data_IF_192389542386
#
_entry.id   IF_192389542386
#
_cell.length_a   1.000
_cell.length_b   1.000
_cell.length_c   1.000
_cell.angle_alpha   90.00
_cell.angle_beta   90.00
_cell.angle_gamma   90.00
#
_symmetry.space_group_name_H-M   'P 1'
#
loop_
_entity.id
_entity.type
_entity.pdbx_description
1 polymer ?
#
# COMPACT_ATOMS: atom_id res chain seq x y z
N UNK A 1 -25.63 -13.96 14.02
CA UNK A 1 -26.43 -13.43 13.28
C UNK A 1 -25.69 -13.14 11.81
N UNK A 2 -25.58 -14.15 10.99
CA UNK A 2 -24.73 -14.18 9.43
C UNK A 2 -24.62 -12.84 8.96
N UNK A 3 -25.45 -11.60 9.41
CA UNK A 3 -25.75 -10.15 8.05
C UNK A 3 -24.39 -9.63 9.25
N UNK A 4 -25.13 -9.76 10.72
CA UNK A 4 -23.99 -8.53 11.47
C UNK A 4 -22.08 -9.06 11.44
N UNK A 5 -22.11 -10.32 10.93
CA UNK A 5 -20.56 -10.84 10.74
C UNK A 5 -19.91 -10.52 9.63
N UNK A 6 -20.76 -10.64 8.40
CA UNK A 6 -20.53 -9.90 7.43
C UNK A 6 -20.24 -8.80 7.44
N UNK A 7 -21.25 -7.60 7.72
CA UNK A 7 -21.01 -6.47 8.20
C UNK A 7 -19.85 -6.06 8.62
N UNK A 8 -19.21 -6.75 9.79
CA UNK A 8 -18.07 -6.40 10.58
C UNK A 8 -16.84 -6.40 10.04
N UNK A 9 -17.05 -7.73 9.31
CA UNK A 9 -15.66 -8.18 8.20
C UNK A 9 -15.73 -7.36 7.14
N UNK A 10 -16.50 -6.63 6.51
CA UNK A 10 -16.44 -5.89 5.33
C UNK A 10 -15.90 -4.22 6.40
N UNK A 11 -16.34 -3.92 7.43
CA UNK A 11 -15.62 -2.74 8.28
C UNK A 11 -14.37 -2.80 8.76
N UNK A 12 -13.88 -4.09 9.02
CA UNK A 12 -12.69 -4.76 9.30
C UNK A 12 -11.59 -4.47 8.35
N UNK A 13 -11.94 -4.97 7.29
CA UNK A 13 -10.77 -5.01 6.29
C UNK A 13 -11.25 -3.80 5.09
N UNK A 14 -11.89 -2.48 5.06
CA UNK A 14 -12.34 -2.14 4.28
C UNK A 14 -10.83 -0.66 3.65
N UNK A 15 -10.05 -0.81 4.70
CA UNK A 15 -8.26 -0.58 5.01
C UNK A 15 -7.87 -0.90 3.38
N UNK A 16 -7.82 -2.68 4.00
CA UNK A 16 -6.70 -3.46 2.92
C UNK A 16 -7.40 -4.05 1.48
N UNK A 17 -9.15 -3.84 1.82
CA UNK A 17 -9.84 -4.01 0.81
C UNK A 17 -9.47 -2.70 -0.27
N UNK A 18 -9.61 -1.12 0.42
CA UNK A 18 -9.73 0.08 -0.48
C UNK A 18 -7.85 -0.07 -1.26
N UNK A 19 -7.02 -0.52 -0.29
CA UNK A 19 -5.48 -0.57 -1.15
C UNK A 19 -5.61 -1.65 -1.84
N UNK A 20 -5.96 -2.56 -1.75
CA UNK A 20 -5.69 -3.23 -2.76
C UNK A 20 -5.90 -3.22 -3.71
N UNK A 21 -7.58 -2.49 -4.16
CA UNK A 21 -8.46 -2.04 -5.28
C UNK A 21 -7.41 -1.38 -6.08
N UNK A 22 -6.94 -0.30 -5.23
CA UNK A 22 -6.34 1.01 -5.84
C UNK A 22 -4.92 -0.13 -6.61
N UNK A 23 -3.93 -0.51 -5.50
CA UNK A 23 -2.68 -1.19 -6.35
C UNK A 23 -3.11 -2.07 -7.60
N UNK A 24 -3.73 -3.12 -6.79
CA UNK A 24 -4.23 -4.18 -8.23
C UNK A 24 -4.51 -3.40 -9.40
N UNK A 25 -5.12 -2.65 -9.69
CA UNK A 25 -6.03 -1.97 -10.64
C UNK A 25 -4.60 -1.51 -11.05
N UNK A 26 -3.86 -0.82 -10.92
CA UNK A 26 -2.77 0.66 -11.26
C UNK A 26 -1.64 -0.27 -11.86
N UNK A 27 -1.19 -1.57 -10.99
CA UNK A 27 -0.30 -2.73 -11.62
C UNK A 27 -0.80 -3.52 -12.53
N UNK A 28 -2.09 -3.55 -12.75
CA UNK A 28 -2.62 -4.32 -13.97
C UNK A 28 -2.60 -3.34 -15.38
N UNK A 29 -3.20 -1.97 -15.24
CA UNK A 29 -2.50 -0.85 -15.98
C UNK A 29 -1.23 -1.01 -16.58
N UNK A 30 -0.54 -1.16 -15.41
CA UNK A 30 1.37 -0.62 -16.25
C UNK A 30 1.40 -2.48 -16.55
N UNK A 31 1.20 -3.37 -16.47
CA UNK A 31 1.53 -4.37 -16.96
C UNK A 31 0.85 -4.43 -18.29
N UNK A 32 -0.37 -4.59 -18.45
CA UNK A 32 -0.98 -4.38 -19.83
C UNK A 32 -0.19 -3.71 -20.88
N UNK A 33 -0.33 -1.94 -20.40
CA UNK A 33 0.40 -0.78 -21.15
C UNK A 33 1.74 -1.21 -21.76
N UNK A 34 2.82 -1.90 -20.32
CA UNK A 34 3.89 -2.60 -21.26
C UNK A 34 3.97 -3.77 -22.33
N UNK A 35 2.86 -4.92 -21.90
CA UNK A 35 2.41 -5.97 -22.87
C UNK A 35 2.00 -5.30 -24.23
N UNK A 36 1.47 -4.51 -24.32
CA UNK A 36 0.88 -3.70 -26.06
C UNK A 36 2.52 -3.23 -26.28
N UNK A 37 3.03 -2.60 -25.77
CA UNK A 37 4.46 -1.68 -26.20
C UNK A 37 5.23 -3.04 -26.32
N UNK A 38 5.52 -4.22 -25.60
CA UNK A 38 6.38 -5.10 -26.25
C UNK A 38 5.80 -5.79 -27.49
N UNK A 39 4.81 -5.82 -27.92
CA UNK A 39 4.22 -6.30 -29.24
C UNK A 39 3.88 -4.82 -30.15
N UNK A 40 4.33 -4.23 -30.16
CA UNK A 40 4.77 -2.89 -30.96
C UNK A 40 2.90 -2.80 -31.63
N UNK A 41 3.37 -2.58 -32.85
CA UNK A 41 2.19 -1.77 -33.85
C UNK A 41 1.14 -3.51 -33.86
N UNK A 42 1.55 -4.33 -32.99
CA UNK A 42 1.10 -5.92 -33.37
C UNK A 42 -0.01 -5.98 -32.10
N UNK A 43 0.40 -5.37 -31.22
CA UNK A 43 -0.42 -5.32 -29.64
C UNK A 43 -1.32 -4.18 -29.95
N UNK A 44 -1.53 -3.16 -30.50
CA UNK A 44 -2.64 -2.57 -30.67
C UNK A 44 -3.78 -2.66 -31.18
N UNK A 45 -3.91 -4.06 -32.73
CA UNK A 45 -4.08 -4.53 -33.01
C UNK A 45 -5.16 -5.78 -32.92
N UNK A 46 -6.50 -5.32 -32.96
CA UNK A 46 -7.93 -6.40 -32.58
C UNK A 46 -7.65 -7.93 -32.38
N UNK A 47 -6.90 -7.99 -33.84
CA UNK A 47 -6.27 -9.40 -33.23
C UNK A 47 -5.63 -10.37 -32.56
N UNK A 48 -4.75 -9.48 -31.74
CA UNK A 48 -4.23 -9.84 -30.72
C UNK A 48 -4.83 -9.81 -29.59
N UNK A 49 -4.31 -10.59 -28.56
CA UNK A 49 -5.27 -10.89 -26.85
C UNK A 49 -5.04 -9.66 -26.29
N UNK A 50 -3.63 -8.86 -26.64
CA UNK A 50 -2.99 -8.08 -25.35
C UNK A 50 -4.24 -7.01 -25.89
N UNK A 51 -4.63 -6.49 -26.99
CA UNK A 51 -5.15 -5.52 -27.40
C UNK A 51 -6.84 -5.37 -26.14
N UNK A 52 -7.20 -6.56 -26.15
CA UNK A 52 -8.28 -6.77 -25.27
C UNK A 52 -8.35 -6.72 -23.98
N UNK A 53 -6.66 -7.36 -23.46
CA UNK A 53 -6.63 -7.06 -22.38
C UNK A 53 -6.15 -5.61 -21.53
N UNK A 54 -5.76 -4.74 -22.49
CA UNK A 54 -5.34 -3.34 -22.37
C UNK A 54 -6.57 -2.53 -21.92
N UNK A 55 -7.74 -2.75 -22.85
CA UNK A 55 -9.43 -2.67 -22.77
C UNK A 55 -10.20 -2.93 -21.91
N UNK A 56 -9.98 -4.12 -21.44
CA UNK A 56 -10.53 -4.48 -20.26
C UNK A 56 -10.06 -4.37 -18.96
N UNK A 57 -8.56 -3.71 -18.78
CA UNK A 57 -7.97 -3.45 -17.89
C UNK A 57 -8.40 -1.84 -16.95
N UNK A 58 -8.62 -0.89 -18.30
CA UNK A 58 -8.79 0.97 -18.07
C UNK A 58 -10.10 0.56 -17.04
N UNK A 59 -11.39 -0.14 -17.33
CA UNK A 59 -12.39 0.31 -16.56
C UNK A 59 -12.21 -0.04 -14.67
N UNK A 60 -10.86 -1.17 -14.30
CA UNK A 60 -10.99 -1.44 -13.35
C UNK A 60 -10.67 -0.05 -12.14
N UNK A 61 -9.58 0.99 -12.67
CA UNK A 61 -9.59 2.01 -11.99
C UNK A 61 -10.67 3.36 -12.35
N UNK A 62 -12.36 2.65 -12.62
CA UNK A 62 -13.13 3.58 -12.69
C UNK A 62 -14.60 3.28 -11.90
N UNK A 63 -14.51 1.94 -11.83
CA UNK A 63 -16.14 1.25 -11.29
C UNK A 63 -15.42 0.65 -10.17
N UNK A 64 -16.70 0.43 -9.16
CA UNK A 64 -16.77 0.31 -7.79
C UNK A 64 -15.68 1.05 -6.71
N UNK A 65 -15.93 2.57 -6.99
CA UNK A 65 -15.39 3.20 -6.56
C UNK A 65 -13.92 3.55 -7.46
N UNK A 66 -14.03 4.78 -8.04
CA UNK A 66 -12.48 5.01 -8.53
C UNK A 66 -11.71 5.35 -7.55
N UNK A 67 -10.36 4.91 -8.41
CA UNK A 67 -9.41 5.21 -7.52
C UNK A 67 -9.12 5.98 -6.67
N UNK A 68 -9.17 7.39 -7.33
CA UNK A 68 -9.24 8.54 -5.75
C UNK A 68 -10.32 8.49 -4.83
N UNK A 69 -11.38 8.19 -5.17
CA UNK A 69 -12.53 7.57 -4.43
C UNK A 69 -11.60 6.88 -2.85
N UNK A 70 -11.28 5.67 -3.65
CA UNK A 70 -10.77 4.54 -2.75
C UNK A 70 -9.44 4.99 -1.80
N UNK A 71 -8.60 6.36 -2.50
CA UNK A 71 -7.30 6.55 -1.58
C UNK A 71 -8.03 7.60 -0.52
N UNK A 72 -9.26 8.28 -1.27
CA UNK A 72 -10.36 9.12 -0.11
C UNK A 72 -10.48 8.27 1.66
N UNK A 73 -11.01 7.33 0.73
CA UNK A 73 -11.96 6.72 1.82
C UNK A 73 -10.93 5.36 2.77
N UNK A 74 -9.56 4.98 2.05
CA UNK A 74 -8.40 4.16 2.69
C UNK A 74 -8.24 5.63 4.10
N UNK A 75 -7.65 6.33 3.61
CA UNK A 75 -7.61 7.25 5.00
C UNK A 75 -8.63 8.02 6.16
N UNK A 76 -9.81 7.97 5.55
CA UNK A 76 -11.30 8.53 6.23
C UNK A 76 -11.27 7.32 7.21
N UNK A 77 -11.15 5.78 6.50
CA UNK A 77 -11.54 4.99 7.56
C UNK A 77 -10.39 4.87 8.28
N UNK A 78 -9.06 5.13 8.45
CA UNK A 78 -7.92 5.26 9.17
C UNK A 78 -8.37 6.34 10.40
N UNK A 79 -8.72 7.19 9.88
CA UNK A 79 -8.16 8.08 10.61
C UNK A 79 -10.10 8.16 11.58
N UNK A 80 -10.81 7.59 11.51
CA UNK A 80 -12.23 7.08 12.05
C UNK A 80 -11.94 6.16 12.83
N UNK A 81 -11.08 5.19 12.56
CA UNK A 81 -10.64 3.96 13.44
C UNK A 81 -9.93 4.57 14.93
N UNK A 82 -9.05 5.87 14.18
CA UNK A 82 -7.91 5.98 15.17
C UNK A 82 -8.70 6.95 16.28
N UNK A 83 -10.03 7.82 15.81
CA UNK A 83 -11.25 8.64 16.36
C UNK A 83 -12.05 7.89 17.41
N UNK A 84 -12.05 6.40 16.92
CA UNK A 84 -12.83 5.55 17.72
C UNK A 84 -11.84 4.53 18.80
N UNK A 85 -10.59 4.79 18.65
CA UNK A 85 -9.30 4.17 19.78
C UNK A 85 -9.88 3.10 19.20
N UNK A 86 -10.33 2.60 18.32
CA UNK A 86 -9.93 0.71 17.74
C UNK A 86 -8.24 0.81 17.09
N UNK A 87 -7.75 1.57 16.75
CA UNK A 87 -6.33 1.27 16.27
C UNK A 87 -5.78 2.86 17.00
N UNK A 88 -4.75 2.57 17.46
CA UNK A 88 -4.21 3.67 18.24
C UNK A 88 -3.61 4.54 17.51
N UNK A 89 -3.66 5.10 16.27
CA UNK A 89 -3.16 5.47 15.39
C UNK A 89 -2.21 7.01 15.66
N UNK A 90 -2.75 7.99 16.67
CA UNK A 90 -2.45 9.17 17.61
C UNK A 90 -1.13 8.93 18.30
N UNK A 91 -1.62 7.87 19.04
CA UNK A 91 -0.72 6.91 20.07
C UNK A 91 0.81 6.91 19.45
N UNK A 92 0.67 5.90 18.40
CA UNK A 92 1.65 5.90 17.63
C UNK A 92 2.25 6.84 16.82
N UNK A 93 1.83 7.82 16.29
CA UNK A 93 2.45 8.27 16.11
C UNK A 93 3.72 9.47 17.17
N UNK A 94 2.76 10.09 18.01
CA UNK A 94 3.64 10.33 19.04
C UNK A 94 5.00 9.71 19.30
N UNK A 95 4.31 8.37 19.71
CA UNK A 95 5.97 7.94 20.21
C UNK A 95 6.89 7.78 18.68
N UNK A 96 6.40 7.88 17.35
CA UNK A 96 7.24 8.01 16.35
C UNK A 96 7.84 9.28 16.28
N UNK A 97 7.16 10.53 16.61
CA UNK A 97 7.52 11.75 16.83
C UNK A 97 8.89 11.32 18.04
N UNK A 98 8.73 10.97 19.07
CA UNK A 98 9.17 11.15 20.14
C UNK A 98 10.66 10.48 20.29
N UNK A 99 10.42 9.51 19.23
CA UNK A 99 11.99 8.40 18.79
C UNK A 99 12.72 9.42 17.96
N UNK A 100 11.98 10.10 16.93
CA UNK A 100 13.06 10.69 16.07
C UNK A 100 13.40 11.95 16.44
N UNK A 101 12.98 12.70 17.55
CA UNK A 101 13.81 13.83 18.33
C UNK A 101 14.67 13.46 19.43
N UNK A 102 14.75 12.56 19.57
CA UNK A 102 15.69 11.42 20.45
C UNK A 102 16.61 11.06 19.98
N UNK A 103 16.64 10.48 18.83
CA UNK A 103 17.38 9.93 17.65
C UNK A 103 18.90 10.62 17.46
N UNK A 104 20.41 9.99 18.27
CA UNK A 104 21.33 10.79 17.86
C UNK A 104 22.17 10.17 16.46
N UNK A 105 22.18 10.27 15.45
CA UNK A 105 22.51 9.76 14.52
C UNK A 105 21.46 8.55 13.60
N UNK A 106 22.30 8.34 12.59
CA UNK A 106 21.22 7.35 11.85
C UNK A 106 20.71 5.94 12.68
N UNK A 107 19.79 4.95 12.67
CA UNK A 107 19.86 3.33 12.86
C UNK A 107 20.50 2.62 12.62
N UNK A 108 21.29 1.84 13.40
CA UNK A 108 21.82 0.66 12.89
C UNK A 108 21.06 0.21 11.88
N UNK A 109 21.40 -0.36 10.94
CA UNK A 109 20.76 -1.59 9.86
C UNK A 109 21.11 -2.65 10.30
N UNK A 110 19.93 -3.58 10.63
CA UNK A 110 19.67 -5.10 10.99
C UNK A 110 20.43 -5.97 10.20
N UNK A 111 21.24 -6.55 10.81
CA UNK A 111 21.79 -7.91 10.06
C UNK A 111 20.77 -8.81 9.64
N UNK A 112 20.78 -9.33 8.19
CA UNK A 112 20.04 -10.48 7.91
C UNK A 112 18.94 -9.45 7.03
N UNK A 113 18.65 -10.71 5.86
CA UNK A 113 18.14 -9.71 4.88
C UNK A 113 16.67 -9.45 5.00
N UNK A 114 15.59 -10.58 5.97
CA UNK A 114 14.27 -9.83 6.31
C UNK A 114 14.17 -8.81 7.46
N UNK A 115 15.45 -9.00 8.45
CA UNK A 115 15.44 -8.57 9.69
C UNK A 115 15.83 -7.15 9.22
N UNK A 116 16.38 -6.22 7.81
CA UNK A 116 16.84 -5.38 7.34
C UNK A 116 15.33 -5.04 6.73
N UNK A 117 14.93 -6.06 5.96
CA UNK A 117 13.48 -5.51 5.46
C UNK A 117 12.25 -5.40 6.24
N UNK A 118 12.03 -5.68 7.48
CA UNK A 118 11.42 -5.38 8.27
C UNK A 118 11.64 -4.43 9.12
N UNK A 119 12.29 -3.81 9.45
CA UNK A 119 13.29 -2.70 9.89
C UNK A 119 12.71 -1.31 8.88
N UNK A 120 13.32 -1.61 8.01
CA UNK A 120 12.89 -0.50 6.90
C UNK A 120 11.06 -0.25 6.89
N UNK A 121 10.11 -1.40 6.61
CA UNK A 121 8.94 -1.39 6.29
C UNK A 121 8.41 -0.51 7.80
N UNK A 122 8.91 -1.12 8.86
CA UNK A 122 8.52 -0.47 10.39
C UNK A 122 8.86 1.04 10.02
N UNK A 123 10.35 1.04 9.53
CA UNK A 123 10.39 3.12 9.66
C UNK A 123 9.40 3.84 8.41
N UNK A 124 9.06 3.31 7.31
CA UNK A 124 7.87 3.31 6.80
C UNK A 124 6.88 3.96 7.26
N UNK A 125 6.42 2.99 8.15
CA UNK A 125 5.05 2.73 8.86
C UNK A 125 4.85 4.01 9.82
N UNK A 126 6.53 4.20 10.71
CA UNK A 126 6.06 5.25 11.46
C UNK A 126 6.23 6.81 10.64
N UNK A 127 6.61 6.68 9.64
CA UNK A 127 6.82 8.25 8.48
C UNK A 127 5.45 7.96 7.88
N UNK A 128 4.51 7.42 7.89
CA UNK A 128 2.58 7.55 8.01
C UNK A 128 2.29 8.02 8.55
N UNK A 129 2.07 7.36 9.86
CA UNK A 129 1.50 7.39 10.75
C UNK A 129 1.87 9.05 11.56
N UNK A 130 3.36 9.49 10.86
CA UNK A 130 3.69 11.10 11.60
C UNK A 130 3.22 11.98 10.50
N UNK A 131 3.05 11.72 8.83
CA UNK A 131 2.22 12.46 8.28
C UNK A 131 0.58 12.40 8.28
N UNK A 132 0.11 11.20 8.55
CA UNK A 132 -1.38 11.56 9.68
C UNK A 132 -1.78 12.41 10.31
N UNK A 133 -0.74 12.36 11.50
CA UNK A 133 -0.61 12.82 12.69
C UNK A 133 -0.39 14.68 12.39
N UNK A 134 0.74 14.71 11.45
CA UNK A 134 1.04 16.18 11.18
C UNK A 134 -0.23 16.88 10.21
N UNK A 135 -0.62 16.09 9.24
CA UNK A 135 -2.02 16.95 8.48
C UNK A 135 -3.27 16.98 9.07
N UNK A 136 -3.49 15.85 10.06
CA UNK A 136 -4.70 16.08 10.99
C UNK A 136 -4.65 17.42 12.07
N UNK A 137 -3.19 17.83 12.73
CA UNK A 137 -3.38 18.96 13.93
C UNK A 137 -3.15 20.33 12.21
N UNK A 138 -2.80 20.02 11.35
CA UNK A 138 -2.47 21.40 10.48
C UNK A 138 -3.62 21.57 10.28
N UNK A 139 -4.23 20.89 9.54
CA UNK A 139 -5.56 20.77 8.60
C UNK A 139 -6.89 20.97 9.58
N UNK A 140 -6.98 20.04 10.57
CA UNK A 140 -8.08 19.75 11.51
C UNK A 140 -9.03 19.33 11.41
N UNK A 141 -10.34 20.15 10.83
CA UNK A 141 -11.44 19.79 10.46
C UNK A 141 -11.62 19.99 8.87
N UNK A 142 -10.52 20.92 8.39
CA UNK A 142 -10.38 20.86 6.94
C UNK A 142 -9.90 20.18 6.42
N UNK A 143 -9.51 19.12 7.09
CA UNK A 143 -8.67 17.61 6.26
C UNK A 143 -8.95 17.25 5.40
N UNK A 144 -10.90 16.89 5.45
CA UNK A 144 -11.36 16.29 4.48
C UNK A 144 -11.99 16.60 3.24
N UNK A 145 -11.32 18.24 2.96
CA UNK A 145 -11.17 19.46 2.11
C UNK A 145 -9.64 18.87 1.02
N UNK A 146 -8.72 18.27 1.78
CA UNK A 146 -7.50 18.47 1.46
C UNK A 146 -7.40 17.46 0.65
N UNK A 147 -8.03 16.75 -0.57
CA UNK A 147 -7.58 15.66 -1.41
C UNK A 147 -6.43 15.42 -1.45
N UNK A 148 -6.09 16.03 -2.31
CA UNK A 148 -4.59 15.74 -2.40
C UNK A 148 -3.70 15.46 -1.69
N UNK A 149 -3.60 16.17 -0.60
CA UNK A 149 -2.94 15.75 0.73
C UNK A 149 -3.05 14.20 0.82
N UNK A 150 -4.60 14.29 1.27
CA UNK A 150 -5.00 12.89 1.38
C UNK A 150 -4.63 11.52 0.76
N UNK A 151 -4.61 12.26 -0.72
CA UNK A 151 -4.17 10.96 -2.24
C UNK A 151 -2.51 10.73 -1.64
N UNK A 152 -2.13 11.63 -1.75
CA UNK A 152 -0.56 11.37 -1.04
C UNK A 152 -0.14 10.46 -0.03
N UNK A 153 -1.20 10.86 1.46
CA UNK A 153 -0.54 9.85 2.70
C UNK A 153 -1.13 8.77 2.04
N UNK A 154 -2.45 8.58 1.35
CA UNK A 154 -3.07 7.19 1.09
C UNK A 154 -1.92 6.35 -0.01
N UNK A 155 -1.24 6.86 -0.95
CA UNK A 155 -0.12 6.33 -1.73
C UNK A 155 0.92 5.63 -1.02
N UNK A 156 1.18 6.48 0.58
CA UNK A 156 2.09 6.34 0.79
C UNK A 156 2.10 5.47 1.99
N UNK A 157 0.41 4.77 2.08
CA UNK A 157 0.16 3.89 3.13
C UNK A 157 0.13 2.67 2.09
N UNK A 158 -0.64 2.39 1.01
CA UNK A 158 -0.72 1.78 -0.28
C UNK A 158 0.55 0.98 -0.17
N UNK A 159 1.69 1.62 -0.41
CA UNK A 159 3.14 1.47 -0.93
C UNK A 159 3.57 0.32 0.17
N UNK A 160 3.74 0.95 0.92
CA UNK A 160 3.88 0.46 2.79
C UNK A 160 3.26 -0.96 3.23
N UNK A 161 2.12 -0.75 2.69
CA UNK A 161 1.19 -2.70 2.89
C UNK A 161 1.45 -3.24 1.88
N UNK A 162 1.89 -2.96 0.71
CA UNK A 162 2.40 -3.73 -0.46
C UNK A 162 3.64 -4.21 -0.42
N UNK A 163 4.54 -3.05 0.17
CA UNK A 163 5.89 -3.66 0.99
C UNK A 163 5.85 -4.54 1.71
N UNK A 164 4.92 -4.45 2.43
CA UNK A 164 5.38 -5.40 3.89
C UNK A 164 4.52 -6.74 3.44
N UNK A 165 3.42 -7.10 2.61
CA UNK A 165 3.08 -8.10 2.05
C UNK A 165 3.95 -8.84 0.85
N UNK A 166 5.18 -8.07 0.30
CA UNK A 166 5.97 -8.93 -0.20
C UNK A 166 6.77 -9.71 0.47
N UNK A 167 7.30 -8.83 1.57
CA UNK A 167 8.12 -9.16 2.63
C UNK A 167 7.22 -10.82 3.32
N UNK A 168 6.49 -10.62 4.11
CA UNK A 168 5.99 -11.58 4.80
C UNK A 168 5.35 -12.71 3.37
N UNK A 169 5.17 -12.39 2.57
CA UNK A 169 5.08 -13.58 1.18
C UNK A 169 6.45 -14.19 0.72
N UNK A 170 6.81 -13.46 0.57
CA UNK A 170 8.62 -14.52 0.62
C UNK A 170 8.85 -14.89 1.85
N UNK A 171 8.63 -14.49 3.25
CA UNK A 171 9.08 -15.54 4.73
C UNK A 171 8.31 -16.62 4.50
N UNK A 172 7.55 -16.47 4.01
CA UNK A 172 6.16 -17.91 4.12
C UNK A 172 6.93 -18.68 3.00
N UNK A 173 7.13 -18.15 1.11
CA UNK A 173 7.68 -18.82 0.51
C UNK A 173 8.99 -19.84 0.59
N UNK A 174 9.74 -18.94 1.09
CA UNK A 174 11.03 -19.46 2.03
C UNK A 174 10.92 -20.31 3.07
N UNK A 175 10.22 -20.33 3.74
CA UNK A 175 10.18 -21.32 5.12
C UNK A 175 9.30 -22.79 3.82
N UNK A 176 8.70 -22.50 2.98
CA UNK A 176 7.89 -24.06 1.83
C UNK A 176 9.05 -24.26 1.12
N UNK A 177 9.77 -23.44 0.50
CA UNK A 177 10.71 -24.12 -0.79
C UNK A 177 12.18 -23.85 -0.48
N UNK A 178 12.53 -23.60 0.25
CA UNK A 178 14.12 -23.00 0.61
C UNK A 178 14.93 -21.56 0.34
N UNK A 179 15.55 -21.03 0.62
CA UNK A 179 16.14 -19.99 0.25
C UNK A 179 16.72 -19.88 -1.28
N UNK A 180 17.43 -20.61 -1.71
CA UNK A 180 18.01 -21.50 -3.45
C UNK A 180 16.93 -21.01 -4.27
N UNK A 181 15.65 -21.51 -3.88
CA UNK A 181 14.39 -21.69 -4.95
C UNK A 181 13.67 -19.84 -4.84
N UNK A 182 13.98 -19.17 -3.95
CA UNK A 182 13.72 -17.79 -3.67
C UNK A 182 14.45 -17.02 -3.93
N UNK A 183 15.65 -17.17 -4.29
CA UNK A 183 16.92 -16.18 -4.64
C UNK A 183 16.05 -14.71 -6.19
N UNK A 184 15.65 -15.22 -6.64
CA UNK A 184 15.04 -14.45 -8.04
C UNK A 184 14.10 -13.17 -7.09
N UNK A 185 13.27 -14.14 -6.37
CA UNK A 185 12.00 -13.22 -5.82
C UNK A 185 12.71 -12.72 -4.63
N UNK A 186 13.69 -12.84 -3.96
CA UNK A 186 14.28 -11.67 -3.37
C UNK A 186 15.28 -10.06 -3.64
N UNK A 187 15.79 -10.32 -5.02
CA UNK A 187 16.17 -9.94 -6.12
C UNK A 187 14.76 -8.85 -6.59
N UNK A 188 13.71 -9.45 -6.82
CA UNK A 188 12.76 -8.54 -7.05
C UNK A 188 11.85 -7.78 -6.13
N UNK A 189 11.53 -8.48 -4.97
CA UNK A 189 11.39 -7.71 -3.71
C UNK A 189 12.38 -6.27 -3.24
N UNK A 190 14.05 -6.74 -3.79
CA UNK A 190 14.72 -5.59 -3.18
C UNK A 190 14.76 -4.14 -3.91
N UNK A 191 14.38 -4.57 -5.61
CA UNK A 191 13.48 -3.53 -6.43
C UNK A 191 12.14 -2.68 -5.48
N UNK A 192 11.49 -3.58 -5.58
CA UNK A 192 10.30 -3.40 -5.26
C UNK A 192 10.28 -2.44 -3.80
N UNK A 193 10.92 -2.53 -2.46
CA UNK A 193 10.96 -2.41 -1.00
C UNK A 193 11.73 -1.12 -1.08
N UNK A 194 12.92 -0.25 -2.26
CA UNK A 194 14.03 0.36 -2.14
C UNK A 194 13.29 1.65 -3.39
N UNK A 195 12.55 0.69 -4.56
CA UNK A 195 11.89 2.03 -5.57
C UNK A 195 10.85 2.83 -4.87
#
# INVERSE_FOLDING_TARGET
DKGRNTMEAFNHFAVEAAAMKVFGSESLDYVVDEGVQIHGGMGFSAEMMIDKGYRDSRINRIFEGTNEINRLLLVDNILKKGAKKVLPVMELAEQAFEEVKTMNGAPAIAEGWFEEKDQYVANLKKVVLMLLKAASEKFNRTLVTEQEILSNISDCIIQVYAAESVVLRLKKMEAMKGEEQCKLYRDMADVFVYD
#
